data_IF_695057592627
#
_entry.id   IF_695057592627
#
_cell.length_a   1.000
_cell.length_b   1.000
_cell.length_c   1.000
_cell.angle_alpha   90.00
_cell.angle_beta   90.00
_cell.angle_gamma   90.00
#
_symmetry.space_group_name_H-M   'P 1'
#
loop_
_entity.id
_entity.type
_entity.pdbx_description
1 polymer ?
#
# COMPACT_ATOMS: atom_id res chain seq x y z
N UNK A 1 -40.87 4.21 43.63
CA UNK A 1 -40.41 4.09 42.48
C UNK A 1 -41.39 5.06 41.13
N UNK A 2 -41.41 6.34 40.63
CA UNK A 2 -42.16 7.03 40.24
C UNK A 2 -42.93 6.56 39.03
N UNK A 3 -44.17 5.77 39.23
CA UNK A 3 -44.60 5.26 37.60
C UNK A 3 -44.88 6.22 36.94
N UNK A 4 -44.77 7.83 36.59
CA UNK A 4 -44.98 8.42 35.31
C UNK A 4 -43.76 8.14 34.54
N UNK A 5 -42.43 8.18 35.36
CA UNK A 5 -41.14 7.96 34.84
C UNK A 5 -41.07 6.86 34.12
N UNK A 6 -41.52 5.31 34.63
CA UNK A 6 -41.47 4.55 33.28
C UNK A 6 -42.60 4.81 32.26
N UNK A 7 -44.02 5.10 32.16
CA UNK A 7 -44.66 5.72 30.97
C UNK A 7 -43.85 6.72 30.19
N UNK A 8 -42.81 7.75 30.37
CA UNK A 8 -42.24 8.80 29.75
C UNK A 8 -41.33 7.75 28.96
N UNK A 9 -40.61 7.00 29.99
CA UNK A 9 -39.40 6.13 29.28
C UNK A 9 -40.17 4.82 28.04
N UNK A 10 -41.10 4.19 27.97
CA UNK A 10 -41.91 3.21 27.86
C UNK A 10 -42.71 4.07 26.30
N UNK A 11 -42.77 5.47 26.53
CA UNK A 11 -43.46 6.50 25.12
C UNK A 11 -42.63 6.73 24.29
N UNK A 12 -41.07 6.87 24.91
CA UNK A 12 -39.74 7.22 23.94
C UNK A 12 -39.38 6.08 23.68
N UNK A 13 -39.47 4.96 23.93
CA UNK A 13 -38.86 4.09 23.61
C UNK A 13 -39.58 3.24 22.29
N UNK A 14 -41.11 3.76 22.24
CA UNK A 14 -42.03 3.65 21.38
C UNK A 14 -42.31 4.22 20.21
N UNK A 15 -41.79 5.48 20.38
CA UNK A 15 -41.06 6.68 19.22
C UNK A 15 -39.52 6.15 18.81
N UNK A 16 -38.83 5.81 19.44
CA UNK A 16 -37.74 5.73 18.52
C UNK A 16 -38.26 4.44 18.06
N UNK A 17 -38.46 3.47 18.31
CA UNK A 17 -38.77 2.02 17.64
C UNK A 17 -39.81 2.32 16.01
N UNK A 18 -40.29 3.22 16.28
CA UNK A 18 -41.43 3.50 15.64
C UNK A 18 -40.89 4.60 14.29
N UNK A 19 -39.64 5.33 14.69
CA UNK A 19 -39.05 6.18 14.31
C UNK A 19 -38.16 4.95 13.36
N UNK A 20 -37.33 4.45 14.41
CA UNK A 20 -36.32 3.20 13.32
C UNK A 20 -36.52 2.52 12.49
N UNK A 21 -38.41 2.30 12.28
CA UNK A 21 -39.49 1.44 11.40
C UNK A 21 -39.22 2.21 10.51
N UNK A 22 -40.13 3.63 10.49
CA UNK A 22 -39.87 4.54 9.92
C UNK A 22 -39.26 4.54 8.32
N UNK A 23 -37.98 4.91 9.07
CA UNK A 23 -36.48 4.88 8.07
C UNK A 23 -36.01 3.78 7.41
N UNK A 24 -36.12 2.98 8.05
CA UNK A 24 -36.16 1.28 7.36
C UNK A 24 -36.68 1.11 6.21
N UNK A 25 -38.35 1.01 6.56
CA UNK A 25 -39.09 1.46 5.49
C UNK A 25 -39.24 2.16 4.26
N UNK A 26 -38.17 3.29 4.66
CA UNK A 26 -37.68 4.25 3.32
C UNK A 26 -36.80 4.38 2.71
N UNK A 27 -35.48 3.22 3.44
CA UNK A 27 -34.58 3.05 3.19
C UNK A 27 -34.75 1.76 1.78
N UNK A 28 -34.33 2.93 0.40
CA UNK A 28 -34.25 1.93 -0.68
C UNK A 28 -32.72 0.83 -0.58
N UNK A 29 -32.59 -0.07 -0.84
CA UNK A 29 -31.45 -0.48 -1.11
C UNK A 29 -31.15 0.01 -2.36
N UNK A 30 -29.20 0.11 -2.69
CA UNK A 30 -29.18 0.42 -3.91
C UNK A 30 -28.10 -0.14 -4.09
N UNK A 31 -27.65 -0.88 -5.33
CA UNK A 31 -26.15 -1.56 -5.55
C UNK A 31 -25.06 -0.20 -5.50
N UNK A 32 -24.50 -0.21 -5.35
CA UNK A 32 -23.67 0.64 -5.41
C UNK A 32 -22.11 -0.36 -6.06
N UNK A 33 -21.74 0.29 -7.42
CA UNK A 33 -20.71 -0.55 -8.01
C UNK A 33 -19.19 -0.40 -7.17
N UNK A 34 -18.87 -0.76 -6.65
CA UNK A 34 -17.53 -0.35 -6.33
C UNK A 34 -16.28 -1.38 -6.72
N UNK A 35 -15.68 -0.11 -7.68
CA UNK A 35 -14.35 -0.75 -8.59
C UNK A 35 -13.30 -0.80 -7.47
N UNK A 36 -12.84 -1.69 -7.71
CA UNK A 36 -11.70 -2.80 -6.90
C UNK A 36 -10.74 -2.33 -7.67
N UNK A 37 -10.64 -2.21 -9.05
CA UNK A 37 -9.44 -1.91 -10.12
C UNK A 37 -9.44 -3.82 -10.24
N UNK A 38 -8.63 -3.89 -11.78
CA UNK A 38 -8.56 -4.44 -12.16
C UNK A 38 -8.03 -5.94 -11.43
N UNK A 39 -8.54 -6.92 -11.70
CA UNK A 39 -8.26 -8.28 -11.39
C UNK A 39 -6.78 -8.45 -11.47
N UNK A 40 -6.55 -9.57 -11.19
CA UNK A 40 -4.98 -10.29 -11.21
C UNK A 40 -4.79 -10.74 -12.68
N UNK A 41 -5.64 -11.88 -13.12
CA UNK A 41 -5.99 -11.99 -14.27
C UNK A 41 -5.93 -10.49 -15.31
N UNK A 42 -7.03 -9.51 -15.03
CA UNK A 42 -6.73 -8.60 -16.40
C UNK A 42 -5.61 -7.57 -16.24
N UNK A 43 -4.65 -7.86 -15.03
CA UNK A 43 -3.25 -7.23 -14.62
C UNK A 43 -2.33 -7.84 -15.77
N UNK A 44 -2.51 -9.44 -15.58
CA UNK A 44 -1.51 -10.14 -16.35
C UNK A 44 -2.03 -10.65 -18.05
N UNK A 45 -2.89 -10.62 -17.89
CA UNK A 45 -3.63 -10.39 -19.56
C UNK A 45 -4.01 -8.54 -20.00
N UNK A 46 -3.22 -8.12 -20.79
CA UNK A 46 -3.62 -7.13 -21.32
C UNK A 46 -4.88 -6.87 -22.45
N UNK A 47 -5.24 -8.26 -23.03
CA UNK A 47 -6.52 -8.40 -23.73
C UNK A 47 -7.59 -9.46 -23.57
N UNK A 48 -7.35 -9.54 -22.45
CA UNK A 48 -8.17 -10.29 -21.50
C UNK A 48 -10.40 -10.14 -21.88
N UNK A 49 -10.28 -8.68 -21.56
CA UNK A 49 -11.37 -8.45 -21.85
C UNK A 49 -11.54 -8.48 -23.51
N UNK A 50 -10.76 -8.67 -24.99
CA UNK A 50 -10.83 -9.14 -26.36
C UNK A 50 -11.12 -10.17 -26.26
N UNK A 51 -10.15 -11.23 -25.32
CA UNK A 51 -10.86 -13.08 -25.47
C UNK A 51 -12.02 -13.06 -24.79
N UNK A 52 -12.47 -12.50 -23.82
CA UNK A 52 -14.30 -12.63 -23.91
C UNK A 52 -14.82 -12.08 -24.33
N UNK A 53 -14.79 -11.11 -25.15
CA UNK A 53 -15.78 -10.45 -26.46
C UNK A 53 -15.98 -11.01 -27.34
N UNK A 54 -14.68 -11.94 -27.75
CA UNK A 54 -14.95 -12.81 -28.84
C UNK A 54 -15.16 -13.91 -28.50
N UNK A 55 -14.97 -14.47 -27.06
CA UNK A 55 -15.91 -16.04 -26.99
C UNK A 55 -17.21 -15.56 -26.57
N UNK A 56 -17.56 -15.01 -26.17
CA UNK A 56 -19.38 -14.79 -26.19
C UNK A 56 -19.51 -14.37 -27.67
N UNK A 57 -19.11 -13.74 -28.60
CA UNK A 57 -19.18 -13.80 -30.16
C UNK A 57 -19.61 -15.50 -31.09
N UNK A 58 -19.29 -16.53 -30.08
CA UNK A 58 -19.16 -17.61 -30.54
C UNK A 58 -17.88 -18.06 -30.59
N UNK A 59 -16.93 -17.43 -31.19
CA UNK A 59 -15.31 -17.58 -32.07
C UNK A 59 -15.04 -18.88 -30.59
N UNK A 60 -13.26 -19.78 -31.67
CA UNK A 60 -13.10 -20.30 -31.11
C UNK A 60 -11.89 -19.20 -30.83
N UNK A 61 -11.68 -18.96 -29.49
CA UNK A 61 -10.61 -18.07 -28.88
C UNK A 61 -9.63 -18.67 -28.48
N UNK A 62 -7.93 -18.48 -28.80
CA UNK A 62 -6.96 -19.53 -28.04
C UNK A 62 -5.86 -17.95 -27.70
N UNK A 63 -4.98 -18.32 -26.64
CA UNK A 63 -3.84 -17.49 -26.77
C UNK A 63 -2.50 -17.94 -26.67
N UNK A 64 -1.51 -17.54 -27.42
CA UNK A 64 -0.50 -17.79 -27.11
C UNK A 64 1.04 -17.01 -27.28
N UNK A 65 1.82 -17.62 -25.96
CA UNK A 65 2.82 -17.30 -25.59
C UNK A 65 4.73 -16.61 -26.84
N UNK A 66 4.46 -18.17 -27.57
CA UNK A 66 5.34 -18.03 -28.44
C UNK A 66 4.56 -18.22 -29.66
N UNK A 67 5.72 -17.54 -30.93
CA UNK A 67 5.76 -18.40 -32.53
C UNK A 67 5.74 -19.61 -32.59
N UNK A 68 6.38 -20.38 -31.57
CA UNK A 68 6.09 -22.07 -31.84
C UNK A 68 4.97 -22.77 -32.20
N UNK A 69 3.54 -21.84 -31.94
CA UNK A 69 2.48 -22.27 -31.79
C UNK A 69 2.17 -22.17 -32.96
N UNK A 70 2.49 -21.63 -34.08
CA UNK A 70 2.40 -21.62 -35.99
C UNK A 70 2.53 -23.05 -36.71
N UNK A 71 3.79 -24.01 -35.72
CA UNK A 71 4.33 -24.84 -36.62
C UNK A 71 2.89 -26.35 -36.22
N UNK A 72 1.77 -25.76 -34.87
CA UNK A 72 0.26 -26.63 -35.05
C UNK A 72 -0.76 -25.83 -35.78
N UNK A 73 -0.69 -24.31 -35.77
CA UNK A 73 -1.65 -23.62 -36.36
C UNK A 73 -2.24 -24.17 -37.90
N UNK A 74 -3.63 -24.35 -38.06
CA UNK A 74 -4.18 -24.52 -39.26
C UNK A 74 -4.22 -23.01 -39.84
N UNK A 75 -3.73 -23.16 -41.33
CA UNK A 75 -3.99 -21.57 -41.92
C UNK A 75 -5.49 -20.94 -42.54
N UNK A 76 -6.20 -22.25 -42.72
CA UNK A 76 -7.41 -22.11 -43.58
C UNK A 76 -8.63 -22.16 -42.41
N UNK A 77 -9.14 -20.87 -42.31
CA UNK A 77 -10.06 -20.46 -41.11
C UNK A 77 -9.80 -20.12 -39.95
N UNK A 78 -8.11 -19.55 -39.81
CA UNK A 78 -7.77 -19.22 -38.60
C UNK A 78 -7.31 -17.75 -38.77
N UNK A 79 -7.49 -16.38 -38.21
CA UNK A 79 -7.17 -15.86 -37.71
C UNK A 79 -5.87 -15.52 -36.80
N UNK A 80 -4.84 -15.23 -36.52
CA UNK A 80 -3.42 -14.91 -36.28
C UNK A 80 -3.27 -13.42 -35.89
N UNK A 81 -3.33 -12.85 -34.53
CA UNK A 81 -3.73 -11.57 -34.25
C UNK A 81 -1.93 -11.44 -33.64
N UNK A 82 -1.25 -10.79 -34.59
CA UNK A 82 0.13 -10.37 -33.72
C UNK A 82 0.25 -9.42 -32.94
N UNK A 83 0.03 -9.02 -31.61
CA UNK A 83 -0.06 -8.41 -30.56
C UNK A 83 0.58 -7.74 -29.37
N UNK A 84 1.80 -8.19 -29.64
CA UNK A 84 2.85 -8.27 -28.68
C UNK A 84 4.62 -8.29 -29.71
N UNK A 85 5.41 -7.15 -28.81
CA UNK A 85 7.04 -7.10 -29.32
C UNK A 85 7.46 -8.62 -29.96
N UNK A 86 7.87 -8.29 -31.55
CA UNK A 86 8.40 -9.25 -32.54
C UNK A 86 9.63 -8.63 -32.24
N UNK A 87 10.81 -7.75 -32.11
CA UNK A 87 12.00 -7.72 -32.44
C UNK A 87 12.94 -8.69 -32.41
N UNK A 88 12.51 -9.63 -31.47
CA UNK A 88 13.64 -10.69 -31.78
C UNK A 88 13.29 -12.37 -32.66
N UNK A 89 12.14 -11.64 -33.95
CA UNK A 89 11.63 -12.90 -34.95
C UNK A 89 13.12 -13.09 -36.03
N UNK A 90 13.45 -14.32 -35.85
CA UNK A 90 14.04 -14.49 -37.11
C UNK A 90 13.64 -13.83 -38.61
N UNK A 91 14.76 -14.10 -39.22
CA UNK A 91 13.87 -14.17 -40.62
C UNK A 91 12.89 -15.24 -41.37
N UNK A 92 13.99 -16.30 -40.57
CA UNK A 92 13.08 -17.74 -41.15
C UNK A 92 11.50 -17.96 -40.59
N UNK A 93 11.47 -17.23 -39.36
CA UNK A 93 10.12 -17.48 -39.05
C UNK A 93 9.00 -16.41 -39.63
N UNK A 94 9.86 -15.13 -39.94
CA UNK A 94 9.04 -14.35 -40.49
C UNK A 94 8.59 -14.84 -41.86
N UNK A 95 9.40 -15.63 -42.75
CA UNK A 95 8.99 -16.58 -43.88
C UNK A 95 7.96 -17.84 -43.80
N UNK A 96 8.02 -18.42 -42.20
CA UNK A 96 7.42 -19.43 -42.07
C UNK A 96 6.01 -18.83 -41.58
N UNK A 97 5.49 -17.48 -40.94
CA UNK A 97 4.64 -17.10 -41.12
C UNK A 97 4.00 -16.20 -42.06
N UNK A 98 4.74 -15.74 -43.06
CA UNK A 98 4.31 -15.22 -44.87
C UNK A 98 3.68 -16.40 -45.28
N UNK A 99 4.40 -17.76 -45.21
CA UNK A 99 3.75 -18.72 -45.94
C UNK A 99 2.25 -19.31 -45.50
N UNK A 100 2.55 -18.96 -44.11
CA UNK A 100 0.92 -19.47 -43.41
C UNK A 100 -0.04 -18.15 -43.80
N UNK A 101 0.39 -17.18 -43.47
CA UNK A 101 -0.99 -16.33 -44.24
C UNK A 101 -1.39 -16.74 -45.59
N UNK A 102 0.00 -16.74 -46.74
CA UNK A 102 -0.34 -17.11 -48.07
C UNK A 102 -0.84 -18.45 -48.27
N UNK A 103 -1.20 -19.64 -47.34
CA UNK A 103 -1.53 -20.52 -47.59
C UNK A 103 -3.96 -20.49 -47.40
N UNK A 104 -3.32 -19.28 -46.84
CA UNK A 104 -4.99 -19.09 -46.39
C UNK A 104 -5.69 -18.63 -44.90
N UNK A 105 -4.72 -18.39 -44.69
CA UNK A 105 -4.61 -18.06 -43.41
C UNK A 105 -4.64 -16.18 -42.72
N UNK A 106 -5.54 -15.47 -42.09
CA UNK A 106 -5.60 -14.08 -41.91
C UNK A 106 -4.56 -13.93 -41.18
N UNK A 107 -3.66 -13.07 -41.20
CA UNK A 107 -2.55 -12.65 -40.58
C UNK A 107 -2.86 -11.08 -39.92
N UNK A 108 -3.19 -10.62 -38.61
CA UNK A 108 -3.04 -9.26 -37.95
C UNK A 108 -2.02 -8.78 -37.30
N UNK A 109 -1.05 -7.89 -38.02
CA UNK A 109 0.09 -7.06 -36.99
C UNK A 109 -0.04 -5.75 -37.05
N UNK A 110 0.44 -5.60 -35.78
CA UNK A 110 0.77 -3.76 -34.90
C UNK A 110 2.22 -3.52 -35.81
N UNK A 111 2.05 -2.02 -36.40
CA UNK A 111 3.21 -1.62 -36.84
C UNK A 111 3.89 -1.14 -35.54
N UNK A 112 5.83 -1.67 -35.65
CA UNK A 112 6.13 -1.59 -33.84
C UNK A 112 7.00 -0.58 -34.47
N UNK A 113 7.72 -0.49 -36.00
CA UNK A 113 8.51 0.11 -35.97
C UNK A 113 8.42 1.09 -37.32
N UNK A 114 9.20 2.68 -36.79
CA UNK A 114 9.12 3.80 -37.15
C UNK A 114 10.02 3.70 -38.91
N UNK A 115 9.54 3.82 -40.28
CA UNK A 115 10.52 3.71 -41.48
C UNK A 115 11.66 4.67 -41.40
N UNK A 116 13.08 4.27 -41.49
CA UNK A 116 13.70 4.97 -41.55
C UNK A 116 13.97 5.37 -43.40
N UNK A 117 14.04 6.16 -43.83
CA UNK A 117 14.41 6.77 -45.24
C UNK A 117 16.01 6.53 -45.71
N UNK A 118 16.76 6.67 -44.66
CA UNK A 118 18.52 6.65 -44.59
C UNK A 118 18.63 5.35 -45.00
N UNK A 119 18.33 4.50 -44.46
CA UNK A 119 18.74 3.04 -44.58
C UNK A 119 17.44 2.24 -44.97
N UNK A 120 16.59 2.74 -45.66
CA UNK A 120 15.38 2.28 -46.58
C UNK A 120 14.89 0.99 -45.76
N UNK A 121 14.70 0.91 -44.24
CA UNK A 121 14.21 -0.06 -43.78
C UNK A 121 13.54 0.29 -42.72
N UNK A 122 12.87 -0.51 -41.85
CA UNK A 122 12.00 0.07 -40.80
C UNK A 122 12.89 -0.60 -39.23
N UNK A 123 13.74 -1.62 -39.33
CA UNK A 123 13.80 -2.97 -38.80
C UNK A 123 12.83 -3.42 -38.30
N UNK A 124 11.52 -3.57 -38.70
CA UNK A 124 10.86 -5.06 -38.72
C UNK A 124 10.76 -5.55 -39.98
N UNK A 125 11.18 -6.79 -40.34
CA UNK A 125 11.39 -7.93 -41.02
C UNK A 125 9.71 -7.94 -41.91
N UNK A 126 8.72 -8.00 -41.18
CA UNK A 126 7.64 -8.32 -41.78
C UNK A 126 6.85 -7.00 -42.47
N UNK A 127 7.18 -5.80 -42.01
CA UNK A 127 6.91 -4.58 -42.21
C UNK A 127 7.76 -4.47 -43.80
N UNK A 128 8.99 -4.25 -44.06
CA UNK A 128 9.97 -4.72 -44.73
C UNK A 128 9.73 -5.22 -45.94
N UNK A 129 8.94 -6.30 -45.61
CA UNK A 129 8.11 -7.19 -46.77
C UNK A 129 7.62 -7.36 -47.12
N UNK A 130 6.23 -6.64 -46.27
CA UNK A 130 5.18 -6.38 -46.89
C UNK A 130 4.76 -4.85 -47.70
N UNK A 131 6.00 -4.29 -47.96
CA UNK A 131 6.51 -2.82 -48.41
C UNK A 131 5.71 -1.91 -47.55
N UNK A 132 5.30 -2.10 -46.49
CA UNK A 132 4.41 -1.12 -45.54
C UNK A 132 5.20 -0.50 -45.01
N UNK A 133 4.95 1.05 -44.88
CA UNK A 133 5.94 1.76 -43.85
C UNK A 133 4.78 2.61 -43.09
N UNK A 134 5.50 2.61 -41.52
CA UNK A 134 5.08 3.49 -40.95
C UNK A 134 5.75 4.45 -40.17
N UNK A 135 5.07 5.83 -40.62
CA UNK A 135 5.52 7.36 -40.01
C UNK A 135 4.96 7.54 -38.86
N UNK A 136 5.78 8.88 -38.59
CA UNK A 136 4.75 9.94 -37.24
C UNK A 136 3.85 10.73 -38.74
N UNK A 137 2.81 11.32 -37.79
CA UNK A 137 2.11 12.18 -38.49
C UNK A 137 2.57 13.22 -38.43
N UNK A 138 2.63 13.84 -38.95
CA UNK A 138 2.78 15.15 -39.37
C UNK A 138 1.80 16.35 -38.70
N UNK A 139 2.58 16.54 -37.92
CA UNK A 139 1.94 17.83 -36.94
C UNK A 139 1.78 18.84 -37.97
N UNK A 140 0.58 19.50 -37.54
CA UNK A 140 0.34 20.79 -38.69
C UNK A 140 1.40 22.11 -38.08
N UNK A 141 1.62 22.37 -39.34
CA UNK A 141 2.41 24.11 -39.12
C UNK A 141 1.22 24.81 -38.62
N UNK A 142 1.21 25.45 -37.30
CA UNK A 142 0.58 25.58 -36.63
C UNK A 142 0.48 27.01 -38.12
N UNK A 143 -0.55 27.15 -38.53
CA UNK A 143 -0.84 28.53 -38.93
C UNK A 143 -1.27 29.65 -38.14
N UNK A 144 -0.32 30.50 -38.50
CA UNK A 144 -0.12 31.93 -37.17
C UNK A 144 -0.86 32.54 -36.39
N UNK A 145 -0.96 32.26 -34.81
CA UNK A 145 -1.88 32.23 -34.34
C UNK A 145 -2.63 33.22 -34.44
N UNK A 146 -3.76 33.33 -34.90
CA UNK A 146 -5.14 34.37 -35.22
C UNK A 146 -5.74 33.77 -34.20
N UNK A 147 -6.10 34.91 -32.77
CA UNK A 147 -7.29 34.68 -32.12
C UNK A 147 -7.41 33.52 -30.94
N UNK A 148 -6.93 33.61 -29.75
CA UNK A 148 -7.39 32.60 -28.63
C UNK A 148 -8.57 32.68 -28.18
N UNK A 149 -9.42 31.65 -29.42
CA UNK A 149 -10.81 31.19 -28.67
C UNK A 149 -10.46 30.07 -27.44
N UNK A 150 -11.69 29.67 -26.54
CA UNK A 150 -10.72 28.77 -25.59
C UNK A 150 -10.68 27.57 -26.11
N UNK A 151 -9.58 26.66 -25.57
CA UNK A 151 -9.94 25.00 -26.08
C UNK A 151 -11.12 24.53 -25.60
N UNK A 152 -12.01 24.67 -26.89
CA UNK A 152 -12.94 23.64 -26.62
C UNK A 152 -12.57 22.30 -26.59
N UNK A 153 -12.28 21.55 -25.51
CA UNK A 153 -12.20 20.10 -25.78
C UNK A 153 -12.17 20.06 -26.95
N UNK A 154 -11.36 19.50 -27.57
CA UNK A 154 -10.55 19.01 -29.07
C UNK A 154 -11.54 17.56 -28.77
N UNK A 155 -12.56 17.13 -29.89
CA UNK A 155 -13.23 15.89 -29.95
C UNK A 155 -12.02 14.96 -30.81
N UNK A 156 -11.69 13.88 -29.76
CA UNK A 156 -10.70 13.04 -30.41
C UNK A 156 -11.18 12.84 -31.64
N UNK A 157 -9.67 13.01 -32.93
CA UNK A 157 -9.65 12.69 -34.31
C UNK A 157 -10.10 10.86 -34.46
N UNK A 158 -11.41 10.58 -34.07
CA UNK A 158 -11.40 9.14 -34.29
C UNK A 158 -11.41 8.59 -35.68
N UNK A 159 -10.09 7.73 -36.22
CA UNK A 159 -10.54 6.66 -37.28
C UNK A 159 -12.11 6.31 -37.66
N UNK A 160 -12.58 6.46 -39.05
CA UNK A 160 -13.71 6.49 -39.53
C UNK A 160 -13.59 5.59 -40.45
N UNK A 161 -13.76 4.15 -40.10
CA UNK A 161 -14.58 3.01 -40.94
C UNK A 161 -15.90 3.11 -41.55
N UNK A 162 -16.03 3.43 -42.99
CA UNK A 162 -17.29 3.03 -44.11
C UNK A 162 -17.04 1.83 -44.37
N UNK A 163 -17.98 0.38 -44.06
CA UNK A 163 -18.43 -0.73 -44.10
C UNK A 163 -19.04 -0.38 -45.39
N UNK A 164 -18.88 -0.94 -46.37
CA UNK A 164 -19.81 -1.67 -47.50
C UNK A 164 -21.33 -1.93 -47.09
N UNK A 165 -22.02 -1.36 -47.78
CA UNK A 165 -23.59 -1.61 -47.30
C UNK A 165 -23.89 -0.99 -45.89
N UNK A 166 -22.97 -0.28 -45.25
CA UNK A 166 -23.36 0.82 -44.02
C UNK A 166 -23.51 2.08 -43.91
N UNK A 167 -24.93 2.98 -43.73
CA UNK A 167 -25.01 4.31 -44.12
C UNK A 167 -24.32 5.23 -43.08
N UNK A 168 -23.82 4.64 -41.85
CA UNK A 168 -22.95 5.28 -40.74
C UNK A 168 -21.56 4.71 -40.23
N UNK A 169 -20.55 5.41 -40.62
CA UNK A 169 -19.26 4.91 -40.17
C UNK A 169 -18.99 4.86 -38.47
N UNK A 170 -18.43 3.82 -38.64
CA UNK A 170 -17.75 3.12 -37.57
C UNK A 170 -16.23 4.00 -37.11
N UNK A 171 -17.03 4.34 -35.83
CA UNK A 171 -15.50 5.03 -34.85
C UNK A 171 -14.76 4.38 -34.27
N UNK A 172 -13.29 4.41 -34.49
CA UNK A 172 -12.13 4.13 -34.12
C UNK A 172 -11.23 4.35 -32.87
N UNK A 173 -10.32 4.08 -31.88
CA UNK A 173 -9.43 5.51 -31.25
C UNK A 173 -8.22 4.59 -31.41
N UNK A 174 -7.86 4.59 -32.49
CA UNK A 174 -6.15 4.53 -33.21
C UNK A 174 -5.31 5.70 -32.42
N UNK A 175 -4.39 5.32 -32.00
CA UNK A 175 -2.81 6.48 -31.79
C UNK A 175 -2.97 7.33 -33.35
N UNK A 176 -3.54 8.57 -33.48
CA UNK A 176 -3.42 9.54 -34.29
C UNK A 176 -1.84 9.92 -34.86
N UNK A 177 -1.27 9.30 -33.77
CA UNK A 177 0.42 10.55 -33.59
C UNK A 177 1.07 9.26 -34.72
N UNK A 178 0.76 8.00 -35.25
CA UNK A 178 1.40 7.09 -36.49
C UNK A 178 0.61 7.14 -37.43
N UNK A 179 0.90 6.83 -38.80
CA UNK A 179 0.18 6.32 -40.04
C UNK A 179 1.08 5.89 -40.82
N UNK A 180 0.36 5.07 -41.55
CA UNK A 180 0.94 4.18 -42.21
C UNK A 180 0.89 4.66 -43.92
N UNK A 181 1.81 4.16 -44.59
CA UNK A 181 1.86 4.38 -45.77
C UNK A 181 2.19 3.11 -46.81
N UNK A 182 1.65 2.94 -47.77
CA UNK A 182 1.70 2.19 -48.81
C UNK A 182 2.52 2.52 -50.03
N UNK A 183 3.75 3.04 -50.28
CA UNK A 183 4.13 3.09 -51.35
C UNK A 183 4.06 2.64 -53.19
N UNK A 184 3.30 0.86 -52.32
CA UNK A 184 3.39 0.48 -53.57
C UNK A 184 1.76 -0.02 -53.94
N UNK A 185 1.05 0.63 -53.50
CA UNK A 185 -0.46 1.01 -53.55
C UNK A 185 -1.04 -1.01 -53.36
N UNK A 186 -0.08 -1.90 -52.93
CA UNK A 186 -1.02 -2.99 -52.91
C UNK A 186 -2.13 -3.31 -51.78
N UNK A 187 -2.63 -2.39 -50.88
CA UNK A 187 -3.58 -2.22 -49.79
C UNK A 187 -4.94 -2.42 -50.66
N UNK A 188 -5.91 -3.30 -50.60
CA UNK A 188 -7.04 -3.45 -51.15
C UNK A 188 -7.94 -2.54 -50.25
N UNK A 189 -8.03 -2.10 -49.21
CA UNK A 189 -8.47 -1.45 -47.91
C UNK A 189 -7.85 -1.01 -46.81
N UNK A 190 -8.58 0.13 -46.59
CA UNK A 190 -7.46 1.25 -45.56
C UNK A 190 -8.66 1.72 -45.09
N UNK A 191 -8.59 2.02 -43.40
CA UNK A 191 -9.06 2.83 -42.65
C UNK A 191 -8.53 3.65 -41.74
N UNK A 192 -8.93 5.21 -42.29
CA UNK A 192 -8.11 6.74 -42.14
C UNK A 192 -8.81 7.60 -41.09
N UNK A 193 -8.21 8.31 -40.58
CA UNK A 193 -8.79 9.11 -39.37
C UNK A 193 -8.10 10.41 -40.43
N UNK A 194 -9.09 11.42 -39.97
CA UNK A 194 -8.42 12.83 -40.64
C UNK A 194 -7.61 13.20 -41.33
N UNK A 195 -5.89 12.31 -40.70
CA UNK A 195 -5.04 12.54 -40.88
C UNK A 195 -4.07 11.59 -41.24
N UNK A 196 -4.38 10.49 -40.90
CA UNK A 196 -3.75 9.20 -41.26
C UNK A 196 -3.84 7.79 -41.23
N UNK A 197 -3.53 7.12 -41.92
CA UNK A 197 -4.05 5.73 -42.58
C UNK A 197 -3.80 4.87 -41.35
N UNK A 198 -4.78 4.32 -40.58
CA UNK A 198 -4.57 3.59 -39.18
C UNK A 198 -4.37 1.81 -39.59
N UNK A 199 -5.14 1.41 -40.59
CA UNK A 199 -5.54 0.05 -40.85
C UNK A 199 -5.01 -0.01 -42.20
N UNK A 200 -4.34 -1.10 -42.88
CA UNK A 200 -4.09 -1.27 -43.98
C UNK A 200 -4.74 -3.17 -44.35
N UNK A 201 -5.48 -3.14 -45.38
CA UNK A 201 -5.41 -4.87 -45.50
C UNK A 201 -4.88 -5.00 -47.30
N UNK A 202 -4.20 -6.26 -47.01
CA UNK A 202 -3.64 -6.60 -48.08
C UNK A 202 -3.51 -8.41 -48.53
N UNK A 203 -3.71 -8.58 -49.53
CA UNK A 203 -4.00 -9.84 -49.97
C UNK A 203 -2.72 -10.64 -50.36
N UNK A 204 -2.69 -11.64 -49.54
CA UNK A 204 -1.45 -12.48 -49.73
C UNK A 204 -1.95 -13.82 -50.29
N UNK A 205 -1.28 -14.33 -51.34
CA UNK A 205 -2.01 -15.28 -51.94
C UNK A 205 -3.17 -16.24 -51.04
N UNK A 206 -3.71 -16.92 -50.92
CA UNK A 206 -4.79 -17.39 -50.82
C UNK A 206 -5.55 -16.77 -48.93
N UNK A 207 -4.42 -15.74 -48.51
CA UNK A 207 -5.02 -15.94 -47.29
C UNK A 207 -4.85 -13.88 -47.14
N UNK A 208 -5.02 -13.30 -46.38
CA UNK A 208 -4.83 -11.72 -46.36
C UNK A 208 -4.06 -11.76 -44.66
N UNK A 209 -3.22 -10.17 -44.91
CA UNK A 209 -2.67 -9.48 -43.79
C UNK A 209 -3.08 -8.56 -43.64
N UNK A 210 -3.93 -8.15 -42.34
CA UNK A 210 -3.91 -6.66 -41.81
C UNK A 210 -2.87 -6.10 -41.07
N UNK A 211 -2.37 -4.59 -41.31
CA UNK A 211 -1.33 -4.21 -40.62
C UNK A 211 -2.20 -3.29 -39.81
N UNK A 212 -1.91 -2.72 -38.85
CA UNK A 212 -2.32 -2.09 -38.21
C UNK A 212 -1.07 -1.05 -36.96
N UNK A 213 -1.53 0.30 -36.84
CA UNK A 213 -0.98 1.39 -36.05
C UNK A 213 -0.52 0.89 -34.55
N UNK A 214 -1.70 0.58 -34.02
CA UNK A 214 -1.47 0.25 -32.61
C UNK A 214 -2.86 -0.84 -32.41
N UNK A 215 -2.29 -1.23 -31.16
CA UNK A 215 -3.27 -2.40 -30.12
C UNK A 215 -4.25 -1.77 -29.27
N UNK A 216 -3.78 -0.68 -29.04
CA UNK A 216 -4.41 -0.18 -27.90
C UNK A 216 -5.83 0.19 -27.67
N UNK A 217 -6.61 -0.12 -28.84
CA UNK A 217 -7.98 0.08 -28.57
C UNK A 217 -8.67 -1.17 -28.37
N UNK A 218 -8.10 -2.67 -28.39
CA UNK A 218 -8.54 -3.76 -27.89
C UNK A 218 -7.95 -4.24 -26.29
N UNK A 219 -6.55 -3.78 -25.68
CA UNK A 219 -6.79 -3.59 -24.56
C UNK A 219 -8.20 -3.38 -23.16
N UNK A 220 -7.82 -4.01 -22.36
CA UNK A 220 -8.76 -3.91 -21.07
C UNK A 220 -9.63 -2.98 -21.22
N UNK A 221 -8.88 -1.61 -21.05
CA UNK A 221 -9.23 -0.40 -20.63
C UNK A 221 -10.17 0.18 -21.61
N UNK A 222 -9.82 -0.08 -23.11
CA UNK A 222 -10.27 0.75 -24.29
C UNK A 222 -11.36 -0.29 -25.39
N UNK A 223 -11.25 -1.41 -24.99
CA UNK A 223 -11.85 -1.90 -26.04
C UNK A 223 -14.37 -1.67 -25.85
N UNK A 224 -13.96 -1.44 -24.66
CA UNK A 224 -15.34 -0.99 -24.63
C UNK A 224 -15.78 0.59 -25.14
N UNK A 225 -14.52 1.34 -25.35
CA UNK A 225 -14.91 2.65 -25.87
C UNK A 225 -15.63 2.65 -27.49
N UNK A 226 -16.55 3.43 -27.96
CA UNK A 226 -16.84 3.44 -29.75
C UNK A 226 -16.93 2.00 -29.50
N UNK A 227 -16.79 1.82 -31.07
CA UNK A 227 -16.80 0.75 -31.92
C UNK A 227 -15.29 -0.28 -32.17
N UNK A 228 -14.65 -0.29 -30.58
CA UNK A 228 -13.47 -0.91 -31.08
C UNK A 228 -13.73 -1.96 -30.71
N UNK A 229 -14.54 -3.16 -29.82
CA UNK A 229 -14.87 -4.52 -29.82
C UNK A 229 -15.31 -4.96 -30.95
N UNK A 230 -16.21 -3.76 -31.91
CA UNK A 230 -16.75 -4.09 -33.26
C UNK A 230 -15.50 -4.12 -34.44
N UNK A 231 -14.75 -3.84 -34.71
CA UNK A 231 -13.39 -3.71 -35.41
C UNK A 231 -12.92 -4.68 -35.38
N UNK A 232 -12.40 -5.39 -33.76
CA UNK A 232 -12.24 -6.36 -33.94
C UNK A 232 -13.17 -8.20 -34.38
N UNK A 233 -14.15 -7.88 -33.77
CA UNK A 233 -14.71 -9.07 -34.34
C UNK A 233 -15.01 -9.09 -35.68
N UNK A 234 -15.58 -7.90 -36.50
CA UNK A 234 -15.36 -7.68 -37.75
C UNK A 234 -14.15 -8.05 -38.65
N UNK A 235 -12.75 -8.00 -38.30
CA UNK A 235 -11.37 -8.35 -38.28
C UNK A 235 -11.63 -9.75 -38.65
N UNK A 236 -12.05 -10.17 -37.82
CA UNK A 236 -11.86 -12.37 -37.32
C UNK A 236 -13.43 -12.85 -37.59
N UNK A 237 -14.62 -12.17 -37.98
CA UNK A 237 -15.74 -12.90 -38.28
C UNK A 237 -15.21 -14.39 -39.47
N UNK A 238 -15.65 -15.25 -38.83
CA UNK A 238 -15.94 -16.88 -39.40
C UNK A 238 -14.52 -17.20 -38.90
N UNK A 239 -13.28 -16.80 -38.45
CA UNK A 239 -12.15 -17.56 -38.44
C UNK A 239 -12.40 -17.69 -36.44
N UNK A 240 -11.49 -19.33 -36.34
CA UNK A 240 -10.84 -19.36 -34.64
C UNK A 240 -9.17 -18.47 -34.88
N UNK A 241 -9.71 -17.80 -33.79
CA UNK A 241 -9.03 -16.90 -33.53
C UNK A 241 -7.61 -17.29 -32.48
N UNK A 242 -6.50 -16.68 -32.87
CA UNK A 242 -5.46 -17.22 -31.81
C UNK A 242 -4.76 -16.03 -31.68
N UNK A 243 -4.53 -15.04 -30.35
CA UNK A 243 -3.91 -14.18 -29.68
C UNK A 243 -2.57 -14.19 -29.61
N UNK A 244 -1.67 -13.66 -30.18
CA UNK A 244 0.02 -13.95 -29.63
C UNK A 244 0.24 -12.54 -29.04
N UNK A 245 0.77 -12.24 -27.91
CA UNK A 245 1.28 -11.05 -27.32
C UNK A 245 2.25 -11.90 -26.48
N UNK A 246 3.13 -11.06 -25.95
CA UNK A 246 4.29 -11.73 -24.69
C UNK A 246 3.81 -10.74 -24.09
N UNK A 247 2.87 -12.19 -22.77
CA UNK A 247 3.03 -11.90 -21.67
C UNK A 247 3.93 -11.70 -20.38
N UNK A 248 5.09 -12.35 -20.68
CA UNK A 248 6.14 -12.94 -20.08
C UNK A 248 7.24 -12.14 -19.60
N UNK A 249 6.66 -10.54 -19.18
CA UNK A 249 8.26 -9.88 -18.62
C UNK A 249 8.58 -10.93 -17.65
N UNK A 250 10.12 -10.86 -18.18
CA UNK A 250 11.08 -11.78 -16.91
C UNK A 250 10.83 -10.74 -15.92
N UNK A 251 11.01 -12.21 -14.60
CA UNK A 251 10.81 -11.69 -13.36
C UNK A 251 12.59 -10.20 -13.02
N UNK A 252 11.70 -9.95 -11.87
CA UNK A 252 13.12 -8.93 -11.50
C UNK A 252 14.36 -9.54 -11.33
N UNK A 253 14.20 -10.63 -10.37
CA UNK A 253 14.78 -11.64 -9.79
C UNK A 253 16.01 -12.20 -11.54
N UNK A 254 15.42 -12.29 -12.53
CA UNK A 254 15.59 -12.99 -13.96
C UNK A 254 16.46 -11.85 -14.86
N UNK A 255 15.79 -10.51 -14.45
CA UNK A 255 16.23 -9.32 -14.95
C UNK A 255 17.58 -8.60 -13.86
N UNK A 256 17.53 -8.69 -12.73
CA UNK A 256 18.60 -9.06 -12.15
C UNK A 256 20.18 -9.51 -12.59
N UNK A 257 19.71 -11.08 -12.32
CA UNK A 257 20.57 -12.27 -12.67
C UNK A 257 21.42 -11.64 -14.06
N UNK A 258 20.68 -11.37 -15.43
CA UNK A 258 20.84 -11.55 -16.51
C UNK A 258 21.90 -10.07 -16.88
N UNK A 259 21.10 -8.66 -16.52
CA UNK A 259 21.51 -7.31 -16.40
C UNK A 259 22.92 -6.64 -15.25
N UNK A 260 22.02 -7.48 -14.17
CA UNK A 260 23.39 -7.01 -12.91
C UNK A 260 23.83 -7.97 -12.05
N UNK A 261 24.68 -9.13 -12.89
CA UNK A 261 25.13 -9.98 -12.16
C UNK A 261 26.48 -9.61 -10.82
N UNK A 262 27.10 -8.36 -11.25
CA UNK A 262 27.88 -7.86 -10.70
C UNK A 262 27.47 -7.02 -9.34
N UNK A 263 26.37 -6.72 -9.04
CA UNK A 263 26.00 -6.02 -8.42
C UNK A 263 25.02 -6.85 -7.15
N UNK A 264 24.93 -8.33 -8.09
CA UNK A 264 24.32 -9.83 -6.82
C UNK A 264 25.48 -9.92 -6.16
N UNK A 265 26.76 -9.69 -6.70
CA UNK A 265 28.24 -10.72 -6.64
C UNK A 265 28.33 -9.94 -5.13
N UNK A 266 28.31 -8.81 -5.44
CA UNK A 266 28.95 -7.15 -4.42
C UNK A 266 28.20 -7.37 -3.12
N UNK A 267 26.50 -7.81 -3.30
CA UNK A 267 25.47 -7.62 -2.45
C UNK A 267 25.85 -9.07 -1.75
N UNK A 268 25.92 -9.80 -2.14
CA UNK A 268 26.26 -11.15 -1.51
C UNK A 268 27.89 -11.19 -0.56
N UNK A 269 28.61 -10.68 -1.09
CA UNK A 269 29.81 -9.81 -0.52
C UNK A 269 29.59 -9.43 0.33
N UNK A 270 29.29 -8.30 0.17
CA UNK A 270 29.35 -7.28 2.08
C UNK A 270 27.76 -7.82 2.71
N UNK A 271 27.01 -8.85 2.40
CA UNK A 271 26.03 -9.54 3.35
C UNK A 271 27.37 -10.43 4.51
N UNK A 272 28.05 -11.44 3.34
CA UNK A 272 28.97 -12.10 4.50
C UNK A 272 29.91 -11.39 4.60
N UNK A 273 30.49 -10.42 4.10
CA UNK A 273 31.40 -9.76 5.31
C UNK A 273 30.73 -8.64 6.51
N UNK A 274 29.26 -8.37 6.38
CA UNK A 274 28.82 -8.22 7.54
C UNK A 274 28.58 -9.24 8.97
N UNK A 275 28.04 -10.18 8.01
CA UNK A 275 28.21 -11.18 8.78
C UNK A 275 29.27 -11.65 9.57
N UNK A 276 30.47 -11.65 8.80
CA UNK A 276 31.99 -12.04 9.23
C UNK A 276 32.15 -10.68 10.47
N UNK A 277 31.77 -9.73 10.15
CA UNK A 277 32.46 -8.52 10.87
C UNK A 277 31.17 -8.92 12.21
N UNK A 278 29.84 -8.91 12.32
CA UNK A 278 28.61 -9.12 13.48
C UNK A 278 29.48 -10.62 13.99
N UNK A 279 29.84 -11.52 13.51
CA UNK A 279 30.25 -12.79 13.90
C UNK A 279 31.15 -12.56 14.52
N UNK A 280 32.58 -11.43 14.08
CA UNK A 280 33.93 -11.46 14.93
C UNK A 280 33.16 -10.75 15.79
N UNK A 281 33.31 -11.66 17.36
CA UNK A 281 32.65 -11.24 18.67
C UNK A 281 34.54 -10.74 19.52
N UNK A 282 34.46 -9.19 18.81
CA UNK A 282 35.95 -9.00 19.73
C UNK A 282 35.09 -8.28 21.14
N UNK A 283 35.67 -9.78 22.19
CA UNK A 283 35.88 -8.77 23.66
C UNK A 283 35.28 -9.86 24.47
N UNK A 284 35.90 -9.62 25.70
CA UNK A 284 35.06 -10.45 26.98
C UNK A 284 33.34 -10.28 27.54
N UNK A 285 33.00 -11.37 27.38
CA UNK A 285 31.26 -11.57 27.31
C UNK A 285 31.42 -10.79 28.92
N UNK A 286 30.65 -9.16 29.06
CA UNK A 286 30.51 -8.97 30.31
C UNK A 286 29.53 -9.11 30.45
N UNK A 287 29.14 -9.91 31.71
CA UNK A 287 27.83 -9.78 32.35
C UNK A 287 27.23 -8.53 32.21
N UNK A 288 25.91 -8.38 32.18
CA UNK A 288 25.02 -7.13 32.10
C UNK A 288 24.96 -6.48 34.18
N UNK A 289 25.24 -5.36 33.56
CA UNK A 289 25.04 -4.78 35.17
C UNK A 289 24.01 -5.71 36.00
N UNK A 290 24.12 -6.11 37.47
CA UNK A 290 22.88 -6.34 37.71
C UNK A 290 22.27 -5.57 38.16
N UNK A 291 20.79 -5.62 38.13
CA UNK A 291 19.92 -4.68 38.12
C UNK A 291 19.81 -3.88 39.98
N UNK A 292 20.22 -2.79 40.09
CA UNK A 292 20.20 -2.16 41.35
C UNK A 292 19.13 -2.89 42.13
N UNK A 293 18.85 -3.82 42.46
CA UNK A 293 18.06 -3.91 43.78
C UNK A 293 18.59 -3.70 45.14
N UNK A 294 18.32 -2.65 45.42
CA UNK A 294 18.22 -2.80 47.19
C UNK A 294 18.80 -0.88 47.85
N UNK A 295 18.73 -0.03 46.70
CA UNK A 295 19.55 0.81 47.12
C UNK A 295 19.04 2.07 48.23
N UNK A 296 17.79 1.68 48.74
CA UNK A 296 16.51 2.73 49.42
C UNK A 296 17.18 2.68 51.11
N UNK A 297 17.44 0.75 50.94
CA UNK A 297 18.49 1.46 52.78
C UNK A 297 19.79 1.73 53.04
N UNK A 298 20.77 1.73 51.88
CA UNK A 298 21.40 2.44 51.80
C UNK A 298 21.39 3.76 51.82
N UNK A 299 20.88 4.33 50.89
CA UNK A 299 20.43 5.67 51.18
C UNK A 299 19.86 6.43 52.12
N UNK A 300 18.76 5.77 52.44
CA UNK A 300 18.34 6.10 54.01
C UNK A 300 19.62 5.85 55.17
N UNK A 301 20.19 5.04 55.39
CA UNK A 301 21.26 5.08 56.31
C UNK A 301 22.13 5.51 56.21
N UNK A 302 22.37 6.33 54.88
CA UNK A 302 23.85 7.43 54.66
C UNK A 302 22.91 8.55 55.08
N UNK A 303 21.70 8.86 54.89
CA UNK A 303 20.44 9.97 55.30
C UNK A 303 20.65 10.30 56.65
N UNK A 304 20.29 8.82 57.40
CA UNK A 304 20.64 9.15 58.82
C UNK A 304 22.04 9.30 59.69
N UNK A 305 22.93 8.66 58.86
CA UNK A 305 24.23 9.02 59.10
C UNK A 305 24.72 10.36 59.16
N UNK A 306 24.29 10.87 58.50
CA UNK A 306 24.05 12.43 58.15
C UNK A 306 23.43 13.51 58.77
N UNK A 307 22.65 13.08 59.04
CA UNK A 307 21.92 13.89 59.79
C UNK A 307 22.36 13.77 61.76
N UNK A 308 22.44 12.72 61.72
CA UNK A 308 23.14 12.51 63.77
C UNK A 308 24.32 12.75 63.38
N UNK A 309 25.41 13.14 62.26
CA UNK A 309 26.31 13.56 62.29
C UNK A 309 26.26 15.41 62.37
N UNK A 310 25.29 15.31 61.55
CA UNK A 310 25.18 17.07 61.50
C UNK A 310 24.70 18.19 62.62
N UNK A 311 23.13 17.27 62.77
CA UNK A 311 22.49 17.91 63.37
C UNK A 311 22.16 17.40 65.14
N UNK A 312 22.97 15.89 65.46
CA UNK A 312 23.30 15.64 66.52
C UNK A 312 21.66 14.85 66.76
N UNK A 313 21.88 14.15 68.48
CA UNK A 313 20.89 12.87 68.56
C UNK A 313 19.80 13.81 69.31
N UNK A 314 19.95 15.33 69.42
CA UNK A 314 19.13 15.81 70.00
C UNK A 314 17.85 16.89 69.40
N UNK A 315 18.76 16.76 68.19
CA UNK A 315 16.86 17.12 67.20
C UNK A 315 16.28 16.18 66.74
N UNK A 316 16.98 14.99 66.36
CA UNK A 316 16.01 13.80 66.24
C UNK A 316 15.03 13.14 67.13
N UNK A 317 15.84 13.67 68.29
CA UNK A 317 14.56 13.13 69.55
C UNK A 317 13.26 14.11 69.95
N UNK A 318 14.32 15.79 69.28
CA UNK A 318 12.91 16.46 69.41
C UNK A 318 11.98 16.46 68.66
N UNK A 319 12.39 16.19 67.47
CA UNK A 319 11.32 15.63 66.13
C UNK A 319 10.55 14.44 66.50
N UNK A 320 10.97 13.58 66.67
CA UNK A 320 9.80 12.99 67.79
C UNK A 320 9.07 13.13 68.68
N UNK A 321 9.54 13.77 69.70
CA UNK A 321 8.74 14.29 70.72
C UNK A 321 7.81 15.08 70.17
N UNK A 322 7.99 16.02 69.22
CA UNK A 322 7.06 16.54 68.50
C UNK A 322 6.11 16.10 67.38
N UNK A 323 6.40 14.66 66.89
CA UNK A 323 5.35 13.99 66.50
C UNK A 323 4.24 13.03 67.35
N UNK A 324 5.11 13.01 68.19
CA UNK A 324 4.63 12.29 69.46
C UNK A 324 3.02 12.93 69.76
N UNK A 325 3.47 14.32 70.38
CA UNK A 325 2.70 15.88 70.57
C UNK A 325 1.26 15.88 69.55
N UNK A 326 1.91 16.06 68.40
CA UNK A 326 1.08 15.86 66.57
C UNK A 326 -0.13 15.12 66.79
N UNK A 327 0.39 13.72 67.10
CA UNK A 327 -0.47 12.46 67.12
C UNK A 327 -1.21 12.81 67.83
N UNK A 328 -1.19 13.12 69.27
CA UNK A 328 -1.91 13.35 70.53
C UNK A 328 -3.06 14.45 70.11
N UNK A 329 -2.66 15.48 69.49
CA UNK A 329 -3.57 16.67 69.13
C UNK A 329 -4.53 15.98 68.34
N UNK A 330 -4.20 15.33 67.25
CA UNK A 330 -5.27 14.43 66.67
C UNK A 330 -6.17 13.94 66.87
N UNK A 331 -6.20 13.23 68.19
CA UNK A 331 -6.92 12.09 68.85
C UNK A 331 -7.87 12.83 69.61
N UNK A 332 -7.21 13.66 70.59
CA UNK A 332 -7.57 14.88 71.39
C UNK A 332 -8.11 15.97 70.66
N UNK A 333 -9.49 16.71 70.82
CA UNK A 333 -9.56 18.26 71.03
C UNK A 333 -9.76 18.55 72.36
N UNK A 334 -8.52 19.83 72.27
CA UNK A 334 -8.15 20.51 73.34
C UNK A 334 -7.20 20.49 73.64
N UNK A 335 -6.14 19.71 73.55
CA UNK A 335 -4.72 18.87 73.92
C UNK A 335 -4.03 20.32 74.01
N UNK A 336 -3.92 21.05 73.52
CA UNK A 336 -2.74 22.27 73.39
C UNK A 336 -3.30 23.21 74.78
N UNK A 337 -4.24 23.40 75.21
CA UNK A 337 -4.89 24.45 76.24
C UNK A 337 -4.88 23.72 77.85
N UNK A 338 -4.58 22.14 77.70
CA UNK A 338 -4.39 21.55 79.17
C UNK A 338 -2.56 21.84 79.57
N UNK A 339 -2.72 21.53 81.03
CA UNK A 339 -1.22 22.01 81.58
C UNK A 339 -0.30 20.51 81.50
N UNK A 340 0.80 20.58 81.35
CA UNK A 340 1.94 19.51 81.18
C UNK A 340 1.69 18.34 82.42
N UNK A 341 0.95 18.37 83.41
CA UNK A 341 0.28 17.41 84.13
C UNK A 341 -1.13 16.38 83.56
N UNK A 342 -1.81 17.57 83.32
CA UNK A 342 -2.88 16.73 82.56
C UNK A 342 -2.32 16.50 81.10
N UNK A 343 -1.53 16.84 80.62
CA UNK A 343 -1.39 16.33 78.89
C UNK A 343 -0.54 14.98 79.21
N UNK A 344 -0.19 14.76 80.42
CA UNK A 344 0.51 13.64 80.89
C UNK A 344 -0.70 12.25 81.32
N UNK A 345 -1.61 12.75 81.66
CA UNK A 345 -3.02 11.91 82.00
C UNK A 345 -3.87 11.45 81.10
N UNK A 346 -3.87 12.60 79.89
CA UNK A 346 -4.13 12.37 78.53
C UNK A 346 -3.58 11.59 77.62
N UNK A 347 -2.25 11.32 77.54
CA UNK A 347 -1.55 10.39 76.96
C UNK A 347 -1.03 8.99 77.90
N UNK A 348 -1.28 9.00 79.17
CA UNK A 348 -1.97 7.64 79.88
C UNK A 348 -2.94 6.77 79.28
N UNK A 349 -3.89 7.59 79.32
CA UNK A 349 -5.49 7.13 79.11
C UNK A 349 -5.29 6.76 77.23
N UNK A 350 -4.47 7.67 76.43
CA UNK A 350 -4.75 6.83 75.41
C UNK A 350 -3.63 6.21 75.19
N UNK A 351 -2.59 6.07 75.27
CA UNK A 351 -1.49 4.96 75.10
C UNK A 351 -1.14 4.00 76.16
N UNK A 352 -2.25 3.96 77.20
CA UNK A 352 -1.88 2.75 78.05
C UNK A 352 -0.53 2.97 78.76
N UNK A 353 0.33 3.86 78.74
CA UNK A 353 1.34 3.34 79.42
C UNK A 353 1.64 4.49 80.67
N UNK A 354 2.40 4.21 81.41
CA UNK A 354 2.86 4.57 82.85
C UNK A 354 2.79 6.17 82.68
N UNK A 355 2.06 6.93 83.43
CA UNK A 355 2.86 9.06 83.61
C UNK A 355 4.07 8.96 84.05
N UNK A 356 5.34 7.97 84.54
CA UNK A 356 6.63 7.84 84.96
C UNK A 356 7.35 8.02 83.51
N UNK A 357 7.01 6.95 82.43
CA UNK A 357 7.85 6.70 81.26
C UNK A 357 7.37 7.35 80.06
N UNK A 358 5.79 8.41 80.33
CA UNK A 358 5.88 9.31 79.73
C UNK A 358 6.43 10.62 79.96
N UNK A 359 6.57 10.58 81.24
CA UNK A 359 7.33 12.11 81.54
C UNK A 359 8.70 12.11 81.25
N UNK A 360 9.45 10.51 81.59
CA UNK A 360 10.57 10.52 80.93
C UNK A 360 10.69 10.55 79.62
N UNK A 361 10.10 10.16 79.14
CA UNK A 361 10.37 10.37 77.31
C UNK A 361 10.46 11.57 77.12
N UNK A 362 9.23 12.14 76.89
CA UNK A 362 8.81 13.71 76.49
C UNK A 362 8.86 14.76 77.25
N UNK A 363 9.51 14.10 78.71
CA UNK A 363 10.37 15.84 79.45
C UNK A 363 11.98 15.99 78.46
N UNK A 364 12.33 17.45 79.38
CA UNK A 364 13.70 18.29 79.15
C UNK A 364 14.63 17.04 78.49
N UNK A 365 15.25 17.45 77.15
CA UNK A 365 15.95 16.77 76.78
C UNK A 365 17.41 16.67 77.34
N UNK A 366 18.52 15.85 77.50
CA UNK A 366 19.78 16.36 78.21
C UNK A 366 20.48 17.11 77.82
N UNK A 367 21.20 17.72 78.16
CA UNK A 367 22.51 18.12 77.73
C UNK A 367 23.53 18.09 77.00
N UNK A 368 24.14 16.57 77.51
CA UNK A 368 24.80 15.80 77.26
C UNK A 368 24.22 14.62 76.40
N UNK A 369 25.67 14.50 75.54
CA UNK A 369 25.88 13.38 74.32
C UNK A 369 25.14 11.63 75.08
N UNK A 370 23.89 11.65 74.85
CA UNK A 370 23.42 9.88 75.68
C UNK A 370 24.76 8.96 74.97
N UNK A 371 24.46 7.82 75.91
CA UNK A 371 25.12 6.42 75.17
C UNK A 371 24.30 6.14 73.85
N UNK A 372 25.28 4.95 73.08
CA UNK A 372 23.77 4.74 71.71
C UNK A 372 23.02 3.93 72.47
N UNK A 373 23.03 3.10 73.19
CA UNK A 373 22.52 2.42 74.44
C UNK A 373 20.95 3.09 74.92
N UNK A 374 21.34 4.58 75.47
CA UNK A 374 20.34 4.87 76.05
C UNK A 374 19.41 5.98 74.97
N UNK A 375 20.09 6.23 73.99
CA UNK A 375 19.35 7.09 72.71
C UNK A 375 18.88 5.97 72.45
N UNK A 376 18.85 4.71 71.60
CA UNK A 376 17.78 3.40 71.25
C UNK A 376 16.78 3.27 71.90
N UNK A 377 17.04 3.58 73.53
CA UNK A 377 15.42 3.20 74.27
C UNK A 377 15.10 3.99 74.33
N UNK A 378 15.27 5.70 74.55
CA UNK A 378 14.46 6.23 74.19
C UNK A 378 13.96 6.82 73.10
N UNK A 379 14.40 6.50 71.95
CA UNK A 379 13.85 6.35 70.43
C UNK A 379 12.76 5.35 70.72
N UNK A 380 13.11 3.99 71.05
CA UNK A 380 12.06 2.59 71.75
C UNK A 380 10.74 3.32 71.80
N UNK A 381 11.08 3.67 73.14
CA UNK A 381 9.98 4.62 73.75
C UNK A 381 9.29 5.60 73.78
N UNK A 382 9.34 6.35 72.35
CA UNK A 382 9.12 7.80 71.76
C UNK A 382 7.88 7.14 70.46
N UNK A 383 8.92 5.82 69.76
CA UNK A 383 7.96 4.96 68.91
C UNK A 383 7.03 4.10 69.35
N UNK A 384 7.28 3.86 70.55
CA UNK A 384 6.39 2.83 71.24
C UNK A 384 4.55 3.73 71.62
N UNK A 385 5.22 5.09 72.09
CA UNK A 385 4.10 6.09 72.03
C UNK A 385 3.63 6.60 71.00
N UNK A 386 4.09 6.81 69.84
CA UNK A 386 3.81 7.39 68.65
C UNK A 386 2.88 6.48 68.15
N UNK A 387 2.98 5.42 68.23
CA UNK A 387 2.43 3.84 67.64
C UNK A 387 1.05 3.56 68.03
N UNK A 388 0.88 4.03 69.48
CA UNK A 388 -0.09 3.17 70.44
C UNK A 388 -1.38 4.78 70.32
N UNK A 389 -0.95 5.98 69.66
CA UNK A 389 -1.42 7.27 69.31
C UNK A 389 -2.09 6.94 68.23
#
# INVERSE_FOLDING_TARGET
>A
MNRPLIWVGLLLACLLGAGGYFVWSKAIPYDEVVDRGPSPEALANPYLAAEHFLSQQGLAVDHANSVERLTTLPAKGHSLLLLGERSNMSPRQVEQLLAWAKSGGHLLLVAEALWDEETGKSGDLLLDRLDIHQALSDEPEELAPTEKKPLKKKAPDLTKLYVDNETAPAYFSFDTDFNLTDPKHLAQFSANSARSSHLMQLDLGRGRVTVITDSDLWKNPSIGRHDNAWLLWYLTQGTAVTLLFNSDFDDLFTLLVRYFPQALVALIALVALALWRAGMRQGPIQSPPPNARRQLQEHLKASADFLLRRSGQGTLLRALQRDVLRAARRRHTGFEHLDNAEQWRVLEHLTHQPSHVISQALGPLPAKRLSSADFSRQVACLQTLRNAL
#
